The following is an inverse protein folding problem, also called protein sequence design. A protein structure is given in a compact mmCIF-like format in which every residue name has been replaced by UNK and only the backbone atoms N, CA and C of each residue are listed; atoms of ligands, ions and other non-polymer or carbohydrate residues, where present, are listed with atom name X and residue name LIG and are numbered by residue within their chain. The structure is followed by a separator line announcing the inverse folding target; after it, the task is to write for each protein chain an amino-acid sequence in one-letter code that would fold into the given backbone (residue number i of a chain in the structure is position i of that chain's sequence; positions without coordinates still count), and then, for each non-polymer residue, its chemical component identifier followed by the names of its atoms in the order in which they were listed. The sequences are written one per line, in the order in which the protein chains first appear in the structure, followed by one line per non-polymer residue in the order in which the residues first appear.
data_IF_840538716643
#
_entry.id   IF_840538716643
#
_cell.length_a   1.000
_cell.length_b   1.000
_cell.length_c   1.000
_cell.angle_alpha   90.00
_cell.angle_beta   90.00
_cell.angle_gamma   90.00
#
_symmetry.space_group_name_H-M   'P 1'
#
loop_
_entity.id
_entity.type
_entity.pdbx_description
1 polymer ?
#
# COMPACT_ATOMS: atom_id res chain seq x y z
N UNK A 1 -6.32 -37.43 48.84
CA UNK A 1 -6.67 -38.01 47.81
C UNK A 1 -6.63 -36.92 46.89
N UNK A 2 -6.16 -37.14 45.49
CA UNK A 2 -5.63 -35.81 44.62
C UNK A 2 -6.00 -36.54 43.16
N UNK A 3 -7.21 -36.36 42.56
CA UNK A 3 -7.83 -36.67 41.72
C UNK A 3 -6.47 -36.37 40.32
N UNK A 4 -6.13 -37.55 39.98
CA UNK A 4 -5.57 -36.86 38.52
C UNK A 4 -6.47 -36.99 37.48
N UNK A 5 -7.03 -35.84 36.61
CA UNK A 5 -7.65 -35.42 35.38
C UNK A 5 -6.46 -35.72 34.35
N UNK A 6 -7.02 -37.02 33.70
CA UNK A 6 -6.75 -38.10 32.23
C UNK A 6 -6.68 -36.94 31.47
N UNK A 7 -5.42 -36.39 30.89
CA UNK A 7 -5.18 -35.55 29.82
C UNK A 7 -5.52 -36.91 28.13
N UNK A 8 -6.20 -36.28 27.66
CA UNK A 8 -6.43 -36.78 26.30
C UNK A 8 -5.02 -37.31 25.69
N UNK A 9 -4.40 -38.49 25.27
CA UNK A 9 -3.81 -38.82 24.13
C UNK A 9 -4.10 -38.77 22.98
N UNK A 10 -3.86 -37.48 22.31
CA UNK A 10 -3.67 -37.28 20.72
C UNK A 10 -3.01 -38.31 19.92
N UNK A 11 -3.83 -39.39 19.42
CA UNK A 11 -2.86 -40.11 18.65
C UNK A 11 -2.80 -40.17 17.34
N UNK A 12 -1.59 -39.75 16.97
CA UNK A 12 -1.66 -39.07 15.25
C UNK A 12 -1.77 -40.55 14.66
N UNK A 13 -2.48 -40.22 13.21
CA UNK A 13 -2.81 -41.27 12.44
C UNK A 13 -1.71 -41.47 11.96
N UNK A 14 -1.47 -43.08 11.70
CA UNK A 14 -0.18 -43.85 11.20
C UNK A 14 -0.04 -43.38 9.24
N UNK A 15 0.52 -42.69 9.15
CA UNK A 15 0.86 -42.88 7.77
C UNK A 15 1.68 -41.11 7.32
N UNK A 16 2.21 -40.33 8.76
CA UNK A 16 3.08 -39.71 8.36
C UNK A 16 4.44 -40.07 8.14
N UNK A 17 4.76 -40.00 6.46
CA UNK A 17 6.31 -40.05 6.27
C UNK A 17 6.62 -38.93 6.48
N UNK A 18 8.38 -38.64 7.08
CA UNK A 18 9.20 -37.73 7.81
C UNK A 18 9.44 -37.13 6.25
N UNK A 19 9.18 -36.25 5.21
CA UNK A 19 9.21 -35.59 4.20
C UNK A 19 10.71 -34.83 4.50
N UNK A 20 12.12 -35.28 4.02
CA UNK A 20 13.29 -34.66 4.05
C UNK A 20 12.92 -33.52 4.05
N UNK A 21 12.56 -32.30 4.69
CA UNK A 21 12.33 -30.83 3.68
C UNK A 21 14.09 -29.93 3.61
N UNK A 22 14.48 -30.53 2.53
CA UNK A 22 15.56 -30.20 2.12
C UNK A 22 15.72 -28.60 2.40
N UNK A 23 16.33 -28.18 3.27
CA UNK A 23 16.36 -26.55 3.18
C UNK A 23 17.65 -25.74 3.09
N UNK A 24 17.63 -26.08 1.64
CA UNK A 24 17.98 -24.91 0.80
C UNK A 24 17.23 -23.94 0.14
N UNK A 25 17.23 -22.69 0.71
CA UNK A 25 16.25 -21.78 0.38
C UNK A 25 17.64 -21.18 -0.90
N UNK A 26 16.88 -20.75 -1.75
CA UNK A 26 18.38 -20.53 -3.07
C UNK A 26 18.56 -18.98 -2.65
N UNK A 27 20.00 -18.71 -2.77
CA UNK A 27 20.43 -17.64 -2.14
C UNK A 27 20.26 -16.18 -2.78
N UNK A 28 19.22 -15.33 -2.40
CA UNK A 28 18.62 -14.04 -2.88
C UNK A 28 20.29 -13.21 -3.77
N UNK A 29 21.02 -13.54 -3.62
CA UNK A 29 22.76 -12.67 -4.09
C UNK A 29 22.83 -13.03 -5.65
N UNK A 30 21.89 -14.10 -6.18
CA UNK A 30 22.91 -14.96 -7.21
C UNK A 30 21.99 -14.31 -8.45
N UNK A 31 20.58 -13.92 -7.94
CA UNK A 31 19.59 -13.07 -9.14
C UNK A 31 20.18 -11.63 -9.23
N UNK A 32 20.81 -11.26 -8.36
CA UNK A 32 21.22 -10.05 -8.34
C UNK A 32 21.76 -9.35 -9.34
N UNK A 33 23.20 -10.56 -9.30
CA UNK A 33 24.52 -10.30 -10.32
C UNK A 33 23.87 -10.72 -11.62
N UNK A 34 22.87 -11.25 -12.12
CA UNK A 34 22.51 -11.30 -13.92
C UNK A 34 22.09 -9.97 -14.59
N UNK A 35 21.12 -9.26 -12.98
CA UNK A 35 20.89 -8.20 -13.93
C UNK A 35 21.61 -6.52 -14.06
N UNK A 36 22.91 -6.90 -13.34
CA UNK A 36 23.86 -5.62 -13.50
C UNK A 36 24.76 -5.93 -14.25
N UNK A 37 24.59 -7.08 -15.22
CA UNK A 37 25.38 -7.55 -16.29
C UNK A 37 25.10 -7.20 -17.54
N UNK A 38 23.58 -7.32 -17.32
CA UNK A 38 23.04 -7.04 -18.85
C UNK A 38 22.63 -5.24 -18.55
N UNK A 39 22.84 -4.67 -18.02
CA UNK A 39 22.83 -3.24 -17.79
C UNK A 39 24.20 -2.24 -18.13
N UNK A 40 25.63 -3.14 -17.94
CA UNK A 40 26.57 -2.58 -18.63
C UNK A 40 27.18 -2.99 -20.04
N UNK A 41 26.52 -3.58 -20.33
CA UNK A 41 26.56 -3.84 -21.99
C UNK A 41 25.56 -2.95 -23.02
N UNK A 42 24.95 -2.97 -22.85
CA UNK A 42 23.40 -1.52 -22.93
C UNK A 42 24.35 -0.33 -23.16
N UNK A 43 25.08 0.36 -21.98
CA UNK A 43 25.49 1.57 -21.98
C UNK A 43 26.80 1.55 -22.41
N UNK A 44 27.78 0.50 -23.20
CA UNK A 44 29.39 0.77 -24.07
C UNK A 44 28.53 0.90 -25.35
N UNK A 45 27.35 0.23 -25.86
CA UNK A 45 27.02 0.84 -27.29
C UNK A 45 26.29 1.94 -27.64
N UNK A 46 25.95 2.50 -26.35
CA UNK A 46 25.66 3.66 -27.37
C UNK A 46 26.25 5.17 -27.56
N UNK A 47 27.69 4.86 -26.17
CA UNK A 47 28.22 6.37 -26.17
C UNK A 47 29.75 5.75 -27.84
N UNK A 48 29.75 4.91 -28.25
CA UNK A 48 30.66 4.84 -29.45
C UNK A 48 30.15 5.46 -30.73
N UNK A 49 28.69 5.68 -30.85
CA UNK A 49 28.19 6.15 -32.45
C UNK A 49 28.18 7.78 -32.30
N UNK A 50 28.54 8.64 -31.64
CA UNK A 50 28.29 10.14 -31.59
C UNK A 50 29.08 11.02 -32.04
N UNK A 51 30.34 10.37 -32.57
CA UNK A 51 31.74 10.92 -32.77
C UNK A 51 31.68 11.23 -34.36
N UNK A 52 31.30 11.87 -34.79
CA UNK A 52 31.59 12.91 -36.00
C UNK A 52 31.05 13.16 -37.40
N UNK A 53 30.76 14.67 -37.14
CA UNK A 53 30.27 15.83 -38.26
C UNK A 53 30.53 16.89 -37.73
N UNK A 54 31.89 17.20 -37.52
CA UNK A 54 31.68 18.68 -37.79
C UNK A 54 31.65 19.28 -39.62
N UNK A 55 31.75 20.53 -39.13
CA UNK A 55 31.13 21.32 -40.81
C UNK A 55 29.98 22.49 -41.01
N UNK A 56 30.46 23.20 -40.65
CA UNK A 56 30.22 24.37 -41.24
C UNK A 56 28.81 25.45 -40.78
N UNK A 57 28.93 26.29 -40.13
CA UNK A 57 28.39 27.72 -40.67
C UNK A 57 26.74 28.11 -40.81
N UNK A 58 26.06 28.97 -40.47
CA UNK A 58 25.13 29.61 -40.22
C UNK A 58 24.02 30.11 -39.23
N UNK A 59 24.75 31.04 -38.72
CA UNK A 59 23.09 32.40 -38.01
C UNK A 59 21.92 31.50 -37.41
N UNK A 60 21.83 32.14 -36.45
CA UNK A 60 20.72 32.34 -35.63
C UNK A 60 20.23 31.84 -34.68
N UNK A 61 20.57 31.90 -33.14
CA UNK A 61 20.70 31.27 -31.85
C UNK A 61 19.04 31.01 -31.55
N UNK A 62 18.34 30.17 -31.97
CA UNK A 62 17.31 29.32 -31.27
C UNK A 62 17.75 28.39 -29.99
N UNK A 63 18.20 28.65 -29.30
CA UNK A 63 18.25 27.59 -27.99
C UNK A 63 17.44 26.64 -27.73
N UNK A 64 17.51 26.05 -28.79
CA UNK A 64 16.58 24.38 -28.84
C UNK A 64 16.73 24.03 -27.16
N UNK A 65 16.17 24.16 -26.28
CA UNK A 65 15.89 23.82 -24.64
C UNK A 65 15.39 21.92 -25.32
N UNK A 66 16.90 21.49 -25.05
CA UNK A 66 16.24 19.94 -24.58
C UNK A 66 15.55 19.60 -23.94
N UNK A 67 14.42 19.14 -24.10
CA UNK A 67 13.24 18.85 -23.25
C UNK A 67 13.29 17.72 -22.90
N UNK A 68 13.81 16.74 -22.05
CA UNK A 68 13.82 15.64 -21.42
C UNK A 68 12.44 14.99 -21.73
N UNK A 69 12.18 14.60 -23.09
CA UNK A 69 11.27 13.22 -22.84
C UNK A 69 10.93 12.53 -21.53
N UNK A 70 9.66 13.07 -21.09
CA UNK A 70 8.75 12.19 -19.53
C UNK A 70 8.72 10.52 -20.73
N UNK A 71 9.64 9.40 -19.71
CA UNK A 71 9.01 8.20 -20.15
C UNK A 71 7.61 8.01 -20.04
N UNK A 72 7.36 6.87 -21.11
CA UNK A 72 5.78 6.87 -20.86
C UNK A 72 6.05 5.88 -19.87
N UNK A 73 4.76 6.19 -18.86
CA UNK A 73 4.61 5.16 -17.82
C UNK A 73 3.17 4.93 -17.70
N UNK A 74 3.00 3.22 -17.56
CA UNK A 74 2.09 2.94 -17.61
C UNK A 74 1.02 3.86 -16.25
N UNK A 75 0.53 5.19 -16.89
CA UNK A 75 -0.28 5.47 -16.14
C UNK A 75 -1.87 5.08 -15.51
N UNK A 76 -2.36 4.51 -14.76
CA UNK A 76 -3.72 3.72 -13.99
C UNK A 76 -4.32 5.36 -13.88
N UNK A 77 -5.11 5.71 -14.06
CA UNK A 77 -6.18 6.67 -13.29
C UNK A 77 -6.55 6.47 -12.37
N UNK A 78 -5.91 7.34 -11.36
CA UNK A 78 -6.73 7.22 -10.26
C UNK A 78 -8.00 7.99 -9.68
N UNK A 79 -8.97 7.21 -9.36
CA UNK A 79 -10.05 7.03 -8.37
C UNK A 79 -10.48 7.78 -7.28
N UNK A 80 -11.02 9.05 -6.94
CA UNK A 80 -11.27 9.26 -5.34
C UNK A 80 -12.23 8.94 -4.39
N UNK A 81 -12.86 8.58 -3.83
CA UNK A 81 -14.01 8.60 -3.18
C UNK A 81 -14.20 9.30 -1.73
N UNK A 82 -14.52 10.90 -1.50
CA UNK A 82 -14.66 10.99 -0.09
C UNK A 82 -16.24 10.66 0.65
N UNK A 83 -15.94 10.39 2.07
CA UNK A 83 -17.02 9.78 2.75
C UNK A 83 -17.69 10.90 2.94
N UNK A 84 -19.35 11.28 2.75
CA UNK A 84 -19.91 12.63 3.26
C UNK A 84 -19.95 13.10 4.83
N UNK A 85 -19.45 13.96 5.34
CA UNK A 85 -19.26 14.35 6.19
C UNK A 85 -18.40 13.98 7.61
N UNK A 86 -17.63 14.36 8.43
CA UNK A 86 -16.74 14.01 9.17
C UNK A 86 -17.47 12.80 10.21
N UNK A 87 -15.89 12.30 10.49
CA UNK A 87 -15.79 11.09 11.80
C UNK A 87 -15.85 11.96 12.73
N UNK A 88 -16.19 11.31 13.79
CA UNK A 88 -16.11 12.34 15.61
C UNK A 88 -16.03 11.47 16.23
N UNK A 89 -14.86 10.79 16.86
CA UNK A 89 -15.00 9.83 18.14
C UNK A 89 -14.20 10.06 19.10
N UNK A 90 -13.72 9.64 20.44
CA UNK A 90 -13.23 9.70 21.18
C UNK A 90 -12.06 8.49 21.18
N UNK A 91 -10.98 9.14 21.43
CA UNK A 91 -10.00 8.59 21.62
C UNK A 91 -9.28 7.43 22.91
N UNK A 92 -9.11 6.30 23.01
CA UNK A 92 -8.77 5.40 23.35
C UNK A 92 -8.10 6.04 24.60
N UNK A 93 -8.58 5.95 26.02
CA UNK A 93 -8.03 5.94 27.60
C UNK A 93 -7.79 7.77 27.60
N UNK A 94 -8.07 8.51 26.30
CA UNK A 94 -8.37 9.78 26.54
C UNK A 94 -10.00 10.89 26.85
N UNK A 95 -9.65 11.85 26.97
CA UNK A 95 -10.43 12.83 26.74
C UNK A 95 -11.07 13.53 26.06
N UNK A 96 -9.71 13.44 24.82
CA UNK A 96 -9.87 14.26 24.16
C UNK A 96 -10.57 13.50 22.84
N UNK A 97 -11.55 13.95 22.27
CA UNK A 97 -11.81 13.73 20.82
C UNK A 97 -11.01 13.96 19.20
N UNK A 98 -11.34 12.91 18.62
CA UNK A 98 -10.59 13.31 17.06
C UNK A 98 -11.80 13.46 16.12
N UNK A 99 -11.80 14.20 15.47
CA UNK A 99 -12.36 15.04 13.98
C UNK A 99 -11.76 14.54 12.81
N UNK A 100 -11.94 13.86 11.93
CA UNK A 100 -11.46 13.58 10.58
C UNK A 100 -11.95 13.54 9.58
N UNK A 101 -12.37 14.12 8.57
CA UNK A 101 -12.83 13.35 6.97
C UNK A 101 -12.00 12.53 6.59
N UNK A 102 -12.36 11.44 5.79
CA UNK A 102 -11.57 10.09 5.51
C UNK A 102 -12.11 10.58 3.55
N UNK A 103 -11.45 10.80 3.04
CA UNK A 103 -11.32 10.20 1.17
C UNK A 103 -10.23 8.57 1.52
N UNK A 104 -10.60 7.90 0.24
CA UNK A 104 -10.15 6.36 -0.08
C UNK A 104 -9.80 6.75 -1.15
N UNK A 105 -8.59 6.02 -2.27
CA UNK A 105 -8.43 5.54 -3.33
C UNK A 105 -8.22 4.14 -3.76
N UNK A 106 -8.40 4.44 -4.92
CA UNK A 106 -8.42 3.17 -6.01
C UNK A 106 -7.50 3.47 -7.12
N UNK A 107 -7.00 2.73 -8.52
CA UNK A 107 -6.18 2.77 -9.58
C UNK A 107 -6.78 1.75 -9.84
N UNK A 108 -8.18 0.71 -9.23
CA UNK A 108 -8.55 -0.51 -9.92
C UNK A 108 -9.99 0.14 -11.38
N UNK A 109 -10.94 -0.42 -11.40
CA UNK A 109 -12.00 -0.02 -11.81
C UNK A 109 -12.69 0.94 -11.25
N UNK A 110 -13.68 1.77 -11.76
CA UNK A 110 -14.71 2.93 -11.13
C UNK A 110 -15.89 2.20 -10.12
N UNK A 111 -15.56 0.80 -10.60
CA UNK A 111 -17.18 -0.08 -9.78
C UNK A 111 -16.31 -0.14 -8.65
N UNK A 112 -14.87 -0.03 -8.08
CA UNK A 112 -14.80 -0.41 -6.72
C UNK A 112 -14.98 1.24 -5.81
N UNK A 113 -15.18 2.43 -6.41
CA UNK A 113 -15.61 3.12 -5.78
C UNK A 113 -17.37 3.30 -5.41
N UNK A 114 -18.00 2.48 -6.37
CA UNK A 114 -19.34 2.32 -6.44
C UNK A 114 -19.87 1.68 -5.15
N UNK A 115 -19.28 0.41 -4.95
CA UNK A 115 -18.92 -0.93 -4.40
C UNK A 115 -18.85 0.26 -2.71
N UNK A 116 -17.98 1.39 -2.64
CA UNK A 116 -17.40 1.86 -1.46
C UNK A 116 -18.66 2.61 -0.86
N UNK A 117 -19.25 3.41 -1.96
CA UNK A 117 -21.02 4.16 -1.95
C UNK A 117 -21.61 2.81 -1.27
N UNK A 118 -22.10 2.14 -1.86
CA UNK A 118 -23.11 1.32 -1.49
C UNK A 118 -22.46 1.00 -0.45
N UNK A 119 -22.11 0.39 0.14
CA UNK A 119 -21.56 -0.70 1.76
C UNK A 119 -20.97 0.90 2.44
N UNK A 120 -20.83 2.30 2.03
CA UNK A 120 -20.44 3.41 3.28
C UNK A 120 -20.91 3.16 4.65
N UNK A 121 -22.63 2.58 5.08
CA UNK A 121 -22.65 3.11 6.18
C UNK A 121 -21.36 1.85 6.90
N UNK A 122 -21.44 0.69 6.33
CA UNK A 122 -20.39 -0.94 6.80
C UNK A 122 -19.35 -0.08 7.11
N UNK A 123 -18.97 0.56 6.26
CA UNK A 123 -17.50 1.31 5.89
C UNK A 123 -17.25 2.07 6.95
N UNK A 124 -18.29 3.21 7.27
CA UNK A 124 -17.95 4.01 8.05
C UNK A 124 -18.15 3.70 9.29
N UNK A 125 -18.67 2.28 9.69
CA UNK A 125 -18.69 1.82 11.71
C UNK A 125 -17.61 1.60 11.70
N UNK A 126 -16.95 0.77 10.31
CA UNK A 126 -15.35 0.10 10.81
C UNK A 126 -14.57 1.28 10.92
N UNK A 127 -14.60 2.55 10.32
CA UNK A 127 -13.54 4.01 10.58
C UNK A 127 -14.12 4.18 11.77
N UNK A 128 -15.36 4.51 12.14
CA UNK A 128 -15.13 4.94 13.42
C UNK A 128 -14.68 3.76 14.97
N UNK A 129 -15.02 2.97 14.68
CA UNK A 129 -14.21 1.79 15.73
C UNK A 129 -12.72 1.97 15.61
N UNK A 130 -11.94 1.86 14.16
CA UNK A 130 -10.54 1.85 14.05
C UNK A 130 -9.91 2.67 14.72
N UNK A 131 -10.88 3.98 14.56
CA UNK A 131 -10.45 5.62 15.37
C UNK A 131 -10.20 5.30 16.41
N UNK A 132 -11.74 4.76 17.33
CA UNK A 132 -11.43 4.95 18.46
C UNK A 132 -10.61 4.14 19.56
N UNK A 133 -10.02 2.96 18.73
CA UNK A 133 -8.81 1.84 19.31
C UNK A 133 -7.76 2.49 19.37
N UNK A 134 -7.14 3.85 18.88
CA UNK A 134 -6.24 4.72 18.79
C UNK A 134 -5.65 5.74 19.86
N UNK A 135 -4.67 5.80 20.64
CA UNK A 135 -4.36 6.28 21.76
C UNK A 135 -3.70 8.05 21.13
N UNK A 136 -3.79 8.85 22.04
CA UNK A 136 -3.59 10.00 21.43
C UNK A 136 -2.23 10.18 21.22
N UNK A 137 -1.38 9.63 21.68
CA UNK A 137 0.24 9.05 22.01
C UNK A 137 0.24 8.53 20.45
N UNK A 138 -0.62 7.66 20.03
CA UNK A 138 -0.29 7.05 18.48
C UNK A 138 -0.31 7.54 17.61
N UNK A 139 -1.43 8.58 17.65
CA UNK A 139 -1.84 8.86 16.61
C UNK A 139 -1.23 10.82 16.48
N UNK A 140 -0.62 11.35 17.18
CA UNK A 140 0.28 12.15 17.35
C UNK A 140 1.50 12.31 15.92
N UNK A 141 1.46 13.50 15.85
CA UNK A 141 2.30 13.68 14.15
C UNK A 141 2.40 13.06 12.72
N UNK A 142 3.45 13.42 11.89
CA UNK A 142 3.18 12.57 10.85
C UNK A 142 2.82 10.72 10.98
N UNK A 143 3.58 10.69 11.39
CA UNK A 143 3.68 8.91 11.81
C UNK A 143 2.68 8.40 12.20
N UNK A 144 1.88 8.63 12.92
CA UNK A 144 0.77 8.72 13.59
C UNK A 144 -0.06 8.57 12.69
N UNK A 145 -0.17 9.61 11.76
CA UNK A 145 -1.67 9.98 11.15
C UNK A 145 -0.92 8.86 9.77
N UNK A 146 -0.02 8.49 9.17
CA UNK A 146 0.32 7.40 8.67
C UNK A 146 -0.10 6.13 9.02
N UNK A 147 0.60 5.70 10.25
CA UNK A 147 -0.53 4.52 10.64
C UNK A 147 -1.27 4.08 10.95
N UNK A 148 -2.17 4.94 11.01
CA UNK A 148 -3.74 5.56 10.84
C UNK A 148 -4.34 5.07 9.69
N UNK A 149 -3.94 5.86 8.75
CA UNK A 149 -4.17 5.36 7.47
C UNK A 149 -4.10 4.12 6.73
N UNK A 150 -3.15 3.80 7.11
CA UNK A 150 -2.85 2.17 7.01
C UNK A 150 -3.59 1.30 7.46
N UNK A 151 -3.82 1.47 8.87
CA UNK A 151 -4.64 0.45 9.62
C UNK A 151 -5.85 0.53 9.14
N UNK A 152 -6.15 1.95 8.30
CA UNK A 152 -8.10 2.03 8.41
C UNK A 152 -8.28 1.50 6.51
N UNK A 153 -6.91 1.16 5.68
CA UNK A 153 -6.57 0.59 4.84
C UNK A 153 -6.75 -0.60 4.65
N UNK A 154 -6.05 -1.43 5.24
CA UNK A 154 -6.41 -2.83 5.97
C UNK A 154 -7.45 -3.62 6.61
N UNK A 155 -8.12 -2.48 7.50
CA UNK A 155 -9.58 -2.58 7.59
C UNK A 155 -10.80 -2.68 7.14
N UNK A 156 -10.71 -1.72 5.98
CA UNK A 156 -11.68 -1.21 5.18
C UNK A 156 -11.60 -2.19 4.09
N UNK A 157 -10.32 -2.88 3.40
CA UNK A 157 -10.42 -3.99 2.77
C UNK A 157 -10.70 -5.43 3.31
N UNK A 158 -10.24 -5.56 4.19
CA UNK A 158 -11.26 -6.67 5.20
C UNK A 158 -12.73 -6.64 5.43
N UNK A 159 -13.24 -5.84 5.25
CA UNK A 159 -14.75 -5.47 5.64
C UNK A 159 -15.55 -5.34 3.84
N UNK A 160 -14.53 -4.94 3.27
CA UNK A 160 -15.25 -5.76 1.47
C UNK A 160 -15.23 -7.07 1.17
N UNK A 161 -13.83 -7.62 1.73
CA UNK A 161 -13.73 -8.70 1.70
C UNK A 161 -15.05 -9.86 2.32
N UNK A 162 -15.48 -9.68 3.71
CA UNK A 162 -16.03 -9.96 4.65
C UNK A 162 -17.71 -9.50 3.78
N UNK A 163 -18.16 -8.64 3.56
CA UNK A 163 -18.97 -8.35 2.62
C UNK A 163 -19.52 -8.74 0.74
N UNK A 164 -18.01 -9.77 0.43
CA UNK A 164 -18.07 -10.72 -0.86
C UNK A 164 -17.49 -9.55 -1.77
N UNK A 165 -17.35 -8.28 -1.46
CA UNK A 165 -16.84 -7.42 -2.48
C UNK A 165 -14.97 -7.86 -2.85
N UNK A 166 -14.68 -6.81 -3.90
CA UNK A 166 -13.44 -6.63 -3.92
C UNK A 166 -12.51 -5.69 -3.07
N UNK A 167 -11.31 -6.25 -2.42
CA UNK A 167 -10.85 -5.62 -1.40
C UNK A 167 -9.88 -3.86 -2.60
N UNK A 168 -10.31 -3.07 -3.05
CA UNK A 168 -9.97 -2.19 -4.14
C UNK A 168 -8.97 -1.01 -3.42
N UNK A 169 -9.23 -0.82 -2.17
CA UNK A 169 -9.09 0.43 -1.24
C UNK A 169 -7.48 0.40 -1.20
N UNK A 170 -6.65 1.18 -1.94
CA UNK A 170 -5.20 1.34 -2.19
C UNK A 170 -4.69 2.07 -1.09
N UNK A 171 -5.32 3.31 -1.32
CA UNK A 171 -4.76 4.21 -0.25
C UNK A 171 -6.04 4.73 0.83
N UNK A 172 -5.49 5.81 1.93
CA UNK A 172 -6.22 6.44 2.60
C UNK A 172 -5.92 8.04 2.83
N UNK A 173 -6.40 8.87 2.95
CA UNK A 173 -6.29 10.24 2.86
C UNK A 173 -7.16 11.02 4.02
N UNK A 174 -7.23 12.12 4.86
CA UNK A 174 -7.35 12.55 6.10
C UNK A 174 -7.62 14.19 5.18
N UNK A 175 -8.68 14.53 4.81
CA UNK A 175 -8.36 15.98 4.01
C UNK A 175 -8.81 17.03 5.38
N UNK A 176 -9.51 16.40 6.40
CA UNK A 176 -9.46 17.18 7.69
C UNK A 176 -9.25 16.73 8.70
N UNK A 177 -8.32 16.64 9.73
CA UNK A 177 -7.71 16.45 11.02
C UNK A 177 -7.44 17.47 12.31
N UNK A 178 -8.56 17.28 13.49
CA UNK A 178 -8.96 17.84 14.11
C UNK A 178 -8.57 17.42 15.44
N UNK A 179 -7.90 17.25 16.26
CA UNK A 179 -8.07 16.62 18.26
C UNK A 179 -8.44 17.73 18.82
N UNK A 180 -8.98 17.69 19.78
CA UNK A 180 -9.41 18.61 20.37
C UNK A 180 -9.69 17.80 21.66
#
# INVERSE_FOLDING_TARGET
FVDQEDEPEVTLPEGYEENDFDDRKPDPSAEVNQIIEGKETEKKEKEESSEKKEGEEGEEGVIKKNVKEVPEVDTYETTYFEFPGDFTTNLKGSRKFLQVSVGVSTQYDEKVMEVVDSHQLALRSEILSTISDFTEEEISGSDGKKKLSERLMVVLNKKLEALNEFPGIEDVYFTAFILQ
#
